data_IF_329908831719
#
_entry.id   IF_329908831719
#
_cell.length_a   1.000
_cell.length_b   1.000
_cell.length_c   1.000
_cell.angle_alpha   90.00
_cell.angle_beta   90.00
_cell.angle_gamma   90.00
#
_symmetry.space_group_name_H-M   'P 1'
#
loop_
_entity.id
_entity.type
_entity.pdbx_description
1 polymer ?
#
# COMPACT_ATOMS: atom_id res chain seq x y z
N UNK A 1 17.81 -17.56 -30.84
CA UNK A 1 18.20 -16.60 -31.82
C UNK A 1 18.69 -15.86 -30.55
N UNK A 2 20.26 -15.70 -29.97
CA UNK A 2 20.61 -14.43 -29.04
C UNK A 2 20.52 -13.17 -29.38
N UNK A 3 20.01 -12.63 -28.85
CA UNK A 3 19.24 -10.62 -29.46
C UNK A 3 20.19 -10.25 -28.63
N UNK A 4 21.66 -10.06 -29.43
CA UNK A 4 22.82 -8.98 -28.97
C UNK A 4 22.36 -7.72 -28.59
N UNK A 5 21.80 -6.95 -27.71
CA UNK A 5 21.74 -5.61 -27.37
C UNK A 5 22.65 -5.16 -27.34
N UNK A 6 22.92 -3.41 -28.36
CA UNK A 6 24.13 -2.84 -28.49
C UNK A 6 23.92 -1.69 -27.81
N UNK A 7 25.41 -1.29 -27.54
CA UNK A 7 25.66 -0.17 -26.18
C UNK A 7 25.04 1.32 -26.79
N UNK A 8 24.54 1.30 -27.82
CA UNK A 8 23.82 2.26 -28.17
C UNK A 8 22.23 2.13 -27.75
N UNK A 9 21.91 1.28 -27.67
CA UNK A 9 20.58 0.60 -27.50
C UNK A 9 20.69 1.16 -26.11
N UNK A 10 21.53 0.49 -24.94
CA UNK A 10 21.60 0.38 -23.50
C UNK A 10 21.51 1.65 -22.89
N UNK A 11 22.56 2.73 -23.96
CA UNK A 11 22.95 4.08 -23.42
C UNK A 11 21.36 5.17 -23.82
N UNK A 12 20.77 4.56 -24.65
CA UNK A 12 19.75 5.48 -25.56
C UNK A 12 18.50 5.00 -24.01
N UNK A 13 18.53 3.69 -23.50
CA UNK A 13 17.97 3.61 -22.35
C UNK A 13 18.10 3.99 -21.28
N UNK A 14 19.93 4.28 -20.60
CA UNK A 14 19.98 4.65 -19.36
C UNK A 14 19.57 6.29 -19.67
N UNK A 15 19.54 6.79 -20.68
CA UNK A 15 19.72 8.63 -20.85
C UNK A 15 18.24 8.85 -20.80
N UNK A 16 17.34 8.18 -21.05
CA UNK A 16 16.02 8.17 -20.64
C UNK A 16 15.89 8.04 -19.07
N UNK A 17 16.01 7.18 -18.76
CA UNK A 17 15.77 7.07 -17.22
C UNK A 17 16.41 8.08 -16.50
N UNK A 18 17.82 8.34 -16.83
CA UNK A 18 18.73 9.71 -16.33
C UNK A 18 17.80 11.00 -16.32
N UNK A 19 17.23 11.11 -17.32
CA UNK A 19 16.51 12.46 -17.91
C UNK A 19 15.31 12.43 -16.91
N UNK A 20 14.45 11.62 -16.40
CA UNK A 20 13.36 11.64 -15.79
C UNK A 20 13.92 11.81 -14.51
N UNK A 21 14.71 11.00 -14.02
CA UNK A 21 15.69 11.16 -12.30
C UNK A 21 15.94 12.65 -12.14
N UNK A 22 16.84 13.45 -12.98
CA UNK A 22 17.38 14.33 -12.82
C UNK A 22 16.21 15.92 -13.09
N UNK A 23 15.41 15.59 -13.82
CA UNK A 23 14.06 16.64 -14.43
C UNK A 23 13.08 16.28 -13.22
N UNK A 24 12.76 14.84 -13.11
CA UNK A 24 11.67 14.99 -12.28
C UNK A 24 11.41 15.10 -10.69
N UNK A 25 12.94 13.94 -10.61
CA UNK A 25 13.46 13.65 -9.28
C UNK A 25 12.60 12.56 -8.27
N UNK A 26 11.99 12.96 -6.96
CA UNK A 26 10.98 11.79 -6.46
C UNK A 26 9.56 11.99 -7.20
N UNK A 27 8.98 10.86 -7.38
CA UNK A 27 8.19 11.39 -7.91
C UNK A 27 6.96 10.24 -7.54
N UNK A 28 6.43 10.66 -6.32
CA UNK A 28 5.22 9.98 -5.68
C UNK A 28 3.86 10.07 -6.25
N UNK A 29 3.18 8.87 -6.15
CA UNK A 29 2.10 8.93 -6.43
C UNK A 29 0.90 10.13 -6.30
N UNK A 30 0.30 10.10 -7.56
CA UNK A 30 -0.22 11.43 -7.81
C UNK A 30 0.18 12.82 -7.06
N UNK A 31 1.96 13.34 -7.83
CA UNK A 31 2.33 14.11 -7.25
C UNK A 31 2.54 15.21 -8.76
N UNK A 32 2.79 16.38 -8.73
CA UNK A 32 3.51 16.86 -9.38
C UNK A 32 4.79 16.53 -10.75
N UNK A 33 5.80 15.83 -9.49
CA UNK A 33 6.54 15.15 -10.14
C UNK A 33 6.20 13.88 -11.12
N UNK A 34 5.45 12.97 -10.50
CA UNK A 34 5.11 11.89 -11.63
C UNK A 34 4.15 12.43 -12.77
N UNK A 35 3.47 13.52 -12.76
CA UNK A 35 2.77 14.00 -14.03
C UNK A 35 4.02 14.67 -14.69
N UNK A 36 4.86 15.28 -14.35
CA UNK A 36 6.48 15.52 -15.19
C UNK A 36 7.07 14.52 -15.71
N UNK A 37 7.07 13.61 -14.98
CA UNK A 37 7.49 12.25 -15.24
C UNK A 37 6.56 11.51 -16.71
N UNK A 38 5.40 11.73 -16.18
CA UNK A 38 4.19 11.10 -17.38
C UNK A 38 4.32 11.61 -18.70
N UNK A 39 4.76 13.27 -18.76
CA UNK A 39 5.11 14.07 -19.78
C UNK A 39 6.05 13.85 -20.69
N UNK A 40 7.18 13.27 -20.08
CA UNK A 40 8.45 12.84 -20.77
C UNK A 40 8.59 11.86 -21.52
N UNK A 41 7.92 10.72 -20.68
CA UNK A 41 7.53 8.98 -21.13
C UNK A 41 6.49 9.27 -22.88
N UNK A 42 5.26 10.36 -22.73
CA UNK A 42 4.29 10.78 -23.73
C UNK A 42 5.25 11.04 -24.54
N UNK A 43 6.35 12.18 -24.56
CA UNK A 43 7.34 13.00 -25.48
C UNK A 43 8.43 11.53 -26.15
N UNK A 44 8.59 10.63 -25.45
CA UNK A 44 9.17 9.74 -26.19
C UNK A 44 8.97 8.71 -27.02
N UNK A 45 7.31 8.11 -26.44
CA UNK A 45 6.45 6.77 -26.70
C UNK A 45 6.10 7.87 -28.25
N UNK A 46 5.78 8.94 -28.31
CA UNK A 46 5.00 9.58 -29.54
C UNK A 46 6.36 9.64 -30.78
N UNK A 47 7.69 9.35 -30.35
CA UNK A 47 8.51 9.29 -31.33
C UNK A 47 8.54 7.80 -32.35
N UNK A 48 7.53 6.63 -31.67
CA UNK A 48 7.95 5.36 -32.08
C UNK A 48 6.43 4.76 -32.05
N UNK A 49 5.34 5.46 -31.24
CA UNK A 49 3.41 4.66 -31.50
C UNK A 49 3.17 5.66 -32.39
N UNK A 50 2.13 5.04 -32.65
CA UNK A 50 1.03 5.68 -33.64
C UNK A 50 0.26 6.40 -33.18
N UNK A 51 -0.18 6.04 -31.80
CA UNK A 51 -1.13 6.88 -30.86
C UNK A 51 -0.18 6.77 -29.10
N UNK A 52 -0.26 7.86 -28.73
CA UNK A 52 0.06 8.24 -27.52
C UNK A 52 -0.76 8.92 -26.95
N UNK A 53 -1.45 8.51 -25.33
CA UNK A 53 -2.37 9.07 -24.45
C UNK A 53 -1.76 8.91 -22.94
N UNK A 54 -2.34 10.35 -22.26
CA UNK A 54 -2.10 10.25 -21.19
C UNK A 54 -3.61 9.82 -20.37
N UNK A 55 -3.53 8.63 -20.04
CA UNK A 55 -5.10 8.13 -19.34
C UNK A 55 -5.39 8.31 -17.54
N UNK A 56 -6.14 9.45 -17.43
CA UNK A 56 -6.15 10.18 -16.07
C UNK A 56 -7.11 9.04 -15.25
N UNK A 57 -6.88 9.10 -13.85
CA UNK A 57 -7.40 8.16 -13.07
C UNK A 57 -7.10 8.78 -11.58
N UNK A 58 -8.19 8.26 -10.76
CA UNK A 58 -8.27 8.79 -9.15
C UNK A 58 -7.48 7.90 -8.56
N UNK A 59 -7.01 7.43 -7.37
CA UNK A 59 -6.26 7.00 -6.13
C UNK A 59 -6.39 7.89 -4.76
N UNK A 60 -6.44 7.00 -3.86
CA UNK A 60 -5.51 7.36 -2.55
C UNK A 60 -4.63 7.13 -2.55
N UNK A 61 -3.39 8.07 -2.48
CA UNK A 61 -2.16 7.57 -2.32
C UNK A 61 -1.07 7.49 -1.17
N UNK A 62 -2.43 8.06 0.04
CA UNK A 62 -1.18 7.73 1.33
C UNK A 62 -2.04 6.34 2.23
N UNK A 63 -2.84 5.66 1.21
CA UNK A 63 -3.88 4.44 1.80
C UNK A 63 -2.70 3.51 2.21
N UNK A 64 -1.99 2.59 1.47
CA UNK A 64 -1.27 2.02 1.22
C UNK A 64 -0.42 2.36 2.41
N UNK A 65 0.28 2.67 2.87
CA UNK A 65 1.20 2.57 4.04
C UNK A 65 0.09 3.43 5.52
N UNK A 66 -1.32 4.32 5.49
CA UNK A 66 -1.89 5.02 6.19
C UNK A 66 -2.53 4.01 7.33
N UNK A 67 -3.17 2.64 6.48
CA UNK A 67 -3.98 1.64 7.42
C UNK A 67 -3.06 1.51 8.59
N UNK A 68 -2.14 1.40 8.66
CA UNK A 68 -1.26 0.89 9.50
C UNK A 68 -1.46 1.46 10.95
N UNK A 69 -1.23 3.44 10.43
CA UNK A 69 -1.80 4.08 11.82
C UNK A 69 -3.27 3.75 12.28
N UNK A 70 -3.93 3.72 11.39
CA UNK A 70 -5.45 3.71 12.04
C UNK A 70 -5.37 1.92 13.26
N UNK A 71 -4.83 0.68 12.23
CA UNK A 71 -4.80 -0.40 12.89
C UNK A 71 -3.96 -0.16 14.41
N UNK A 72 -2.87 0.86 14.45
CA UNK A 72 -2.00 0.99 15.30
C UNK A 72 -2.87 1.53 16.61
N UNK A 73 -3.91 2.69 16.19
CA UNK A 73 -4.72 3.67 16.99
C UNK A 73 -5.91 2.37 17.79
N UNK A 74 -6.61 1.03 16.49
CA UNK A 74 -7.31 0.22 17.09
C UNK A 74 -6.95 -0.45 18.35
N UNK A 75 -5.26 -1.11 17.93
CA UNK A 75 -4.41 -1.77 18.87
C UNK A 75 -4.85 -1.39 20.40
N UNK A 76 -3.95 0.30 20.48
CA UNK A 76 -4.16 0.88 21.59
C UNK A 76 -5.36 0.94 22.27
N UNK A 77 -6.44 1.20 21.56
CA UNK A 77 -7.47 1.15 22.00
C UNK A 77 -8.47 -0.04 23.22
N UNK A 78 -7.56 -1.47 21.77
CA UNK A 78 -7.98 -2.71 22.19
C UNK A 78 -7.34 -2.99 23.92
N UNK A 79 -6.01 -2.44 23.98
CA UNK A 79 -4.90 -2.89 24.86
C UNK A 79 -5.70 -1.93 26.35
N UNK A 80 -5.58 -0.36 25.93
CA UNK A 80 -6.05 0.24 27.09
C UNK A 80 -7.42 -0.39 27.70
N UNK A 81 -8.83 -0.91 26.81
CA UNK A 81 -9.70 -1.37 27.42
C UNK A 81 -9.52 -2.36 28.06
N UNK A 82 -8.60 -3.39 27.67
CA UNK A 82 -8.45 -4.52 28.65
C UNK A 82 -7.91 -4.37 29.99
N UNK A 83 -6.49 -3.32 29.82
CA UNK A 83 -6.51 -3.04 31.38
C UNK A 83 -7.05 -2.52 32.13
N UNK A 84 -8.32 -1.51 31.84
CA UNK A 84 -9.30 -1.07 32.56
C UNK A 84 -10.57 -2.09 33.20
N UNK A 85 -10.21 -2.98 32.33
CA UNK A 85 -11.13 -4.21 33.08
C UNK A 85 -10.63 -4.51 34.56
N UNK A 86 -9.64 -3.80 35.25
CA UNK A 86 -9.00 -4.64 36.51
C UNK A 86 -9.66 -3.31 37.34
N UNK A 87 -10.35 -1.98 36.54
CA UNK A 87 -10.45 -1.32 37.82
C UNK A 87 -12.42 -1.92 38.33
N UNK A 88 -12.54 -1.98 37.20
CA UNK A 88 -14.40 -2.32 37.19
C UNK A 88 -15.12 -4.18 37.38
N UNK A 89 -14.14 -4.28 37.91
CA UNK A 89 -14.17 -6.20 38.48
C UNK A 89 -15.55 -6.52 38.88
N UNK A 90 -16.46 -7.40 38.25
CA UNK A 90 -17.55 -8.23 38.37
C UNK A 90 -18.73 -7.09 37.88
N UNK A 91 -18.41 -6.43 37.29
CA UNK A 91 -19.85 -5.04 36.50
C UNK A 91 -20.02 -5.64 35.77
N UNK A 92 -20.94 -5.10 34.78
CA UNK A 92 -21.50 -4.93 33.77
C UNK A 92 -20.45 -4.13 33.02
N UNK A 93 -19.58 -3.39 33.27
CA UNK A 93 -18.69 -2.05 32.96
C UNK A 93 -17.33 -2.97 32.00
N UNK A 94 -17.11 -4.26 33.25
CA UNK A 94 -15.83 -5.51 32.67
C UNK A 94 -16.49 -6.82 31.22
N UNK A 95 -17.27 -6.85 31.50
CA UNK A 95 -18.26 -7.27 29.74
C UNK A 95 -17.99 -6.03 28.79
N UNK A 96 -18.49 -5.24 29.29
CA UNK A 96 -18.71 -4.23 27.89
C UNK A 96 -16.94 -3.70 27.34
N UNK A 97 -16.39 -3.53 28.20
CA UNK A 97 -14.55 -3.35 28.44
C UNK A 97 -14.26 -4.79 27.23
N UNK A 98 -14.45 -5.46 27.74
CA UNK A 98 -13.99 -7.29 27.52
C UNK A 98 -14.71 -7.05 25.50
N UNK A 99 -15.32 -7.01 25.32
CA UNK A 99 -16.17 -6.57 24.20
C UNK A 99 -15.82 -5.55 23.41
N UNK A 100 -15.09 -4.15 24.00
CA UNK A 100 -14.69 -3.20 23.34
C UNK A 100 -13.25 -3.59 22.68
N UNK A 101 -12.58 -4.42 23.96
CA UNK A 101 -11.37 -4.64 23.42
C UNK A 101 -11.03 -5.16 22.34
N UNK A 102 -12.03 -6.71 22.29
CA UNK A 102 -12.16 -8.04 21.14
C UNK A 102 -12.87 -7.19 19.80
N UNK A 103 -13.62 -6.45 19.67
CA UNK A 103 -13.83 -5.99 18.62
C UNK A 103 -13.00 -4.56 18.01
N UNK A 104 -12.16 -4.19 19.02
CA UNK A 104 -10.94 -3.18 17.75
C UNK A 104 -10.02 -3.87 17.62
N UNK A 105 -9.24 -4.88 18.17
CA UNK A 105 -8.44 -5.75 17.83
C UNK A 105 -9.03 -6.79 16.45
N UNK A 106 -10.13 -6.98 16.51
CA UNK A 106 -10.87 -7.70 15.72
C UNK A 106 -10.85 -6.77 14.34
N UNK A 107 -11.15 -5.36 14.69
CA UNK A 107 -11.46 -4.28 13.25
C UNK A 107 -9.72 -3.96 12.77
N UNK A 108 -8.72 -4.30 13.60
CA UNK A 108 -7.55 -4.23 13.14
C UNK A 108 -6.97 -5.21 12.43
N UNK A 109 -7.45 -6.37 12.66
CA UNK A 109 -7.06 -7.52 11.86
C UNK A 109 -7.73 -7.86 10.53
N UNK A 110 -9.00 -7.44 10.38
CA UNK A 110 -10.09 -7.23 8.81
C UNK A 110 -9.40 -5.93 8.34
N UNK A 111 -9.13 -4.99 8.87
CA UNK A 111 -7.91 -3.19 8.04
C UNK A 111 -6.85 -4.15 7.47
N UNK A 112 -6.17 -4.75 8.50
CA UNK A 112 -4.52 -5.20 7.99
C UNK A 112 -5.03 -6.75 6.80
N UNK A 113 -5.80 -7.43 6.81
CA UNK A 113 -5.91 -8.55 5.59
C UNK A 113 -6.68 -7.62 4.79
N UNK A 114 -7.72 -6.86 5.10
CA UNK A 114 -7.96 -6.65 3.80
C UNK A 114 -7.20 -5.48 2.90
N UNK A 115 -6.67 -4.68 3.40
CA UNK A 115 -5.27 -3.84 2.81
C UNK A 115 -4.22 -4.24 2.47
N UNK A 116 -3.22 -4.99 3.02
CA UNK A 116 -2.15 -5.42 2.90
C UNK A 116 -1.83 -7.14 2.29
N UNK A 117 -2.97 -7.77 2.99
CA UNK A 117 -2.80 -9.34 2.12
C UNK A 117 -4.24 -9.50 1.13
N UNK A 118 -5.28 -8.81 0.91
CA UNK A 118 -5.92 -8.82 -0.36
C UNK A 118 -5.45 -7.52 -1.30
N UNK A 119 -5.10 -6.66 -1.21
CA UNK A 119 -5.23 -5.29 -1.94
C UNK A 119 -6.24 -4.84 -2.07
N UNK A 120 -6.85 -4.79 -1.27
CA UNK A 120 -8.06 -4.06 -1.40
C UNK A 120 -8.67 -2.74 -0.91
N UNK A 121 -9.01 -2.14 -1.20
CA UNK A 121 -9.24 -0.47 -1.12
C UNK A 121 -10.54 -0.65 0.11
N UNK A 122 -10.10 -0.86 1.14
CA UNK A 122 -11.20 -1.39 2.37
C UNK A 122 -11.39 0.36 2.98
N UNK A 123 -10.59 0.34 3.36
CA UNK A 123 -10.94 1.91 4.30
C UNK A 123 -9.68 3.15 3.26
N UNK A 124 -9.32 3.22 2.10
CA UNK A 124 -9.06 3.89 1.36
C UNK A 124 -9.90 5.30 1.34
N UNK A 125 -11.33 5.12 1.27
CA UNK A 125 -12.08 6.53 1.27
C UNK A 125 -11.51 7.40 2.47
N UNK A 126 -11.51 6.92 3.37
CA UNK A 126 -11.15 7.69 4.90
C UNK A 126 -9.73 8.47 4.20
N UNK A 127 -8.89 8.66 3.38
CA UNK A 127 -8.05 9.36 2.68
C UNK A 127 -8.30 10.00 1.66
N UNK A 128 -7.66 11.19 1.19
CA UNK A 128 -7.85 12.23 0.72
C UNK A 128 -7.51 11.68 -1.01
N UNK A 129 -8.53 11.05 -1.73
CA UNK A 129 -8.01 11.23 -3.27
C UNK A 129 -7.78 12.20 -4.01
N UNK A 130 -7.05 11.64 -4.98
CA UNK A 130 -5.90 12.71 -5.86
C UNK A 130 -5.81 11.86 -7.36
N UNK A 131 -5.46 12.86 -8.33
CA UNK A 131 -5.39 12.78 -9.58
C UNK A 131 -3.94 11.99 -10.01
N UNK A 132 -4.50 10.89 -10.28
CA UNK A 132 -2.93 10.63 -11.10
C UNK A 132 -2.95 9.90 -12.65
N UNK A 133 -1.70 9.68 -13.27
CA UNK A 133 -2.12 8.84 -14.57
C UNK A 133 -1.47 8.13 -15.34
N UNK A 134 -1.71 7.21 -16.23
CA UNK A 134 -1.52 6.23 -16.80
C UNK A 134 -0.62 6.78 -18.12
N UNK A 135 0.56 6.59 -19.09
CA UNK A 135 0.58 6.45 -20.49
C UNK A 135 0.85 5.50 -20.84
N UNK A 136 0.13 5.12 -22.07
CA UNK A 136 0.12 4.45 -23.32
C UNK A 136 0.33 4.90 -24.42
N UNK A 137 1.21 3.73 -24.63
CA UNK A 137 1.61 3.75 -26.48
C UNK A 137 1.03 2.65 -27.19
N UNK A 138 0.42 3.08 -28.30
CA UNK A 138 -0.08 2.11 -29.08
C UNK A 138 0.66 2.26 -30.94
N UNK A 139 1.38 0.93 -30.94
CA UNK A 139 1.53 0.76 -32.33
C UNK A 139 0.79 -0.22 -33.21
N UNK A 140 0.18 0.42 -34.16
CA UNK A 140 -1.07 -0.05 -35.20
C UNK A 140 -0.20 -1.27 -35.88
N UNK A 141 -1.00 -2.24 -36.27
CA UNK A 141 -1.08 -2.70 -37.32
C UNK A 141 -2.14 -2.25 -38.76
N UNK A 142 -1.98 -2.47 -40.08
CA UNK A 142 -2.85 -2.23 -40.81
C UNK A 142 -3.73 -3.51 -41.18
N UNK A 143 -2.97 -4.75 -40.69
CA UNK A 143 -4.12 -5.64 -40.60
C UNK A 143 -4.78 -6.23 -39.27
N UNK A 144 -6.05 -6.99 -39.58
CA UNK A 144 -6.54 -7.57 -38.50
C UNK A 144 -5.90 -8.27 -37.35
N UNK A 145 -6.17 -7.57 -36.40
CA UNK A 145 -5.11 -7.88 -34.90
C UNK A 145 -5.59 -9.05 -34.41
N UNK A 146 -4.39 -9.91 -34.35
CA UNK A 146 -4.69 -11.87 -34.17
C UNK A 146 -4.38 -11.92 -32.58
N UNK A 147 -3.56 -10.85 -32.10
CA UNK A 147 -2.65 -11.23 -30.84
C UNK A 147 -2.57 -9.21 -30.67
N UNK A 148 -2.16 -9.38 -29.28
CA UNK A 148 -1.87 -8.20 -28.24
C UNK A 148 -0.25 -8.39 -27.61
N UNK A 149 0.43 -7.62 -27.69
CA UNK A 149 1.89 -7.60 -26.65
C UNK A 149 1.50 -6.56 -25.71
N UNK A 150 1.55 -6.49 -25.07
CA UNK A 150 1.73 -5.61 -23.51
C UNK A 150 3.07 -5.65 -22.88
N UNK A 151 3.98 -4.46 -23.21
CA UNK A 151 5.00 -4.11 -22.44
C UNK A 151 4.19 -3.38 -21.33
N UNK A 152 4.62 -3.26 -19.64
CA UNK A 152 3.94 -2.20 -18.83
C UNK A 152 5.42 -1.70 -17.57
N UNK A 153 4.93 -1.15 -17.31
CA UNK A 153 6.23 -1.00 -16.31
C UNK A 153 5.68 0.93 -15.11
N UNK A 154 5.72 0.62 -14.07
CA UNK A 154 5.66 1.90 -13.64
C UNK A 154 6.57 3.17 -13.44
N UNK A 155 5.73 4.26 -13.53
CA UNK A 155 6.91 5.45 -13.48
C UNK A 155 6.53 6.16 -12.59
N UNK A 156 6.25 6.06 -10.75
CA UNK A 156 5.71 6.55 -10.04
C UNK A 156 6.92 6.07 -9.33
N UNK A 157 7.76 6.62 -7.96
CA UNK A 157 8.71 6.40 -6.76
C UNK A 157 7.89 6.26 -5.62
N UNK A 158 8.49 5.00 -5.13
CA UNK A 158 7.97 4.15 -3.46
C UNK A 158 8.42 5.35 -2.55
N UNK A 159 7.75 5.55 -1.58
CA UNK A 159 7.81 6.65 -0.09
C UNK A 159 9.17 5.26 0.38
N UNK A 160 10.36 6.16 0.84
CA UNK A 160 11.09 5.38 1.37
C UNK A 160 10.76 5.36 2.90
N UNK A 161 10.66 3.63 2.89
CA UNK A 161 10.80 3.50 4.03
C UNK A 161 11.56 3.36 5.31
N UNK A 162 11.20 4.77 5.94
CA UNK A 162 12.72 4.92 6.91
C UNK A 162 12.94 3.78 7.94
N UNK A 163 12.24 2.76 8.48
CA UNK A 163 12.20 1.62 9.23
C UNK A 163 13.39 0.78 8.61
N UNK A 164 12.96 0.77 7.27
CA UNK A 164 13.90 -0.61 6.62
C UNK A 164 14.90 0.29 6.12
N UNK A 165 15.21 1.71 5.72
CA UNK A 165 16.54 2.35 5.25
C UNK A 165 17.54 2.37 6.55
N UNK A 166 17.13 2.32 7.99
CA UNK A 166 17.81 3.19 9.18
C UNK A 166 18.17 1.37 9.72
N UNK A 167 16.90 0.58 9.69
CA UNK A 167 17.63 -0.65 10.66
C UNK A 167 17.74 -2.24 9.83
N UNK A 168 17.42 -1.83 8.66
CA UNK A 168 18.36 -2.96 7.50
C UNK A 168 17.45 -3.72 7.71
N UNK A 169 18.01 -5.14 8.12
CA UNK A 169 18.02 -6.29 8.98
C UNK A 169 16.83 -6.46 9.86
N UNK A 170 17.60 -5.20 10.64
CA UNK A 170 16.57 -5.16 11.85
C UNK A 170 15.05 -4.95 11.75
N UNK A 171 14.59 -4.34 10.46
CA UNK A 171 13.62 -4.30 9.85
C UNK A 171 12.60 -5.32 10.05
N UNK A 172 13.60 -6.46 9.76
CA UNK A 172 12.60 -7.54 9.34
C UNK A 172 12.14 -8.16 11.04
N UNK A 173 12.93 -8.09 11.69
CA UNK A 173 12.89 -8.48 13.50
C UNK A 173 11.58 -7.76 13.66
N UNK A 174 11.90 -6.46 13.69
CA UNK A 174 10.74 -5.52 14.42
C UNK A 174 9.59 -5.49 13.11
N UNK A 175 9.19 -6.44 12.33
CA UNK A 175 8.19 -6.40 11.39
C UNK A 175 7.31 -7.90 11.88
N UNK A 176 8.35 -9.21 11.94
CA UNK A 176 7.66 -10.22 12.33
C UNK A 176 7.44 -10.04 14.37
N UNK A 177 8.10 -9.28 14.81
CA UNK A 177 7.83 -9.29 16.32
C UNK A 177 6.48 -8.28 16.36
N UNK A 178 6.24 -7.39 15.73
CA UNK A 178 5.55 -6.53 15.45
C UNK A 178 4.23 -7.27 15.48
N UNK A 179 3.89 -8.14 14.17
CA UNK A 179 2.82 -9.32 13.25
C UNK A 179 2.83 -10.12 14.63
N UNK A 180 3.39 -11.10 15.38
CA UNK A 180 3.69 -11.53 16.53
C UNK A 180 3.02 -10.90 17.43
N UNK A 181 3.19 -10.15 18.26
CA UNK A 181 2.24 -9.39 19.04
C UNK A 181 1.40 -9.13 19.06
N UNK A 182 0.26 -8.55 17.41
CA UNK A 182 -0.56 -8.42 16.96
C UNK A 182 -1.60 -9.83 16.83
N UNK A 183 -1.12 -10.84 16.46
CA UNK A 183 -1.67 -12.07 16.44
C UNK A 183 -2.14 -12.64 17.91
N UNK A 184 -0.85 -12.32 18.78
CA UNK A 184 -1.08 -12.99 19.74
C UNK A 184 -2.01 -12.37 20.63
N UNK A 185 -2.21 -10.96 20.90
CA UNK A 185 -2.86 -10.22 21.15
C UNK A 185 -4.68 -10.11 21.00
N UNK A 186 -4.67 -10.62 19.67
CA UNK A 186 -6.03 -10.66 19.01
C UNK A 186 -6.40 -12.00 19.67
N UNK A 187 -5.93 -13.38 19.92
CA UNK A 187 -5.78 -14.48 20.47
C UNK A 187 -6.35 -14.58 22.31
N UNK A 188 -5.23 -13.43 22.83
CA UNK A 188 -5.50 -13.38 24.06
C UNK A 188 -7.14 -12.71 24.91
N UNK A 189 -7.37 -11.51 23.86
CA UNK A 189 -8.51 -10.66 23.93
C UNK A 189 -9.97 -11.72 23.17
N UNK A 190 -9.71 -12.72 22.57
CA UNK A 190 -10.90 -13.28 22.29
C UNK A 190 -10.59 -14.47 23.21
N UNK A 191 -10.10 -15.22 23.44
CA UNK A 191 -9.92 -15.69 24.70
C UNK A 191 -10.73 -15.26 25.93
N UNK A 192 -10.24 -14.40 25.90
CA UNK A 192 -10.53 -13.47 27.74
C UNK A 192 -12.35 -13.38 27.42
N UNK A 193 -12.66 -12.62 26.14
CA UNK A 193 -14.06 -12.41 25.97
C UNK A 193 -15.09 -13.64 25.82
N UNK A 194 -14.22 -14.85 25.56
CA UNK A 194 -14.87 -16.04 26.02
C UNK A 194 -15.11 -16.47 27.62
N UNK A 195 -14.03 -16.72 27.91
CA UNK A 195 -14.12 -16.45 29.31
C UNK A 195 -15.37 -15.63 30.14
N UNK A 196 -14.92 -14.34 29.95
CA UNK A 196 -15.89 -13.26 30.07
C UNK A 196 -17.59 -13.51 30.28
N UNK A 197 -18.03 -14.06 29.15
CA UNK A 197 -19.08 -14.15 28.72
C UNK A 197 -19.65 -15.80 29.15
N UNK A 198 -18.94 -16.62 29.89
CA UNK A 198 -19.34 -17.91 30.26
C UNK A 198 -19.20 -17.44 31.79
N UNK A 199 -18.87 -16.37 32.26
CA UNK A 199 -18.92 -15.94 33.83
C UNK A 199 -19.94 -15.36 34.07
N UNK A 200 -20.58 -14.00 33.17
CA UNK A 200 -21.70 -13.16 33.13
C UNK A 200 -22.71 -14.06 32.38
N UNK A 201 -23.35 -15.45 31.75
CA UNK A 201 -23.99 -15.88 31.61
C UNK A 201 -24.26 -16.92 32.05
#
# INVERSE_FOLDING_TARGET
MEIEISNKDSDYMYNIVQKIIDECGPRMPCSLQEAKSAEIIKKELEETCNEVEIEPFKCHPRAALGWIRIVIFFVVISFCSFFLIKLFQESFWAYFLSVLSSFFIFLGILIAWKEFFCYKEFIDPLFKEKDSQNVIGKIKTTSEIKKIIIFSGHHDSALQFNLLRYLKHGYVIVIFLGLGIFFFWFLASSIFLILTIFTFA
#
